data_IF_578705081071
#
_entry.id   IF_578705081071
#
_cell.length_a   1.000
_cell.length_b   1.000
_cell.length_c   1.000
_cell.angle_alpha   90.00
_cell.angle_beta   90.00
_cell.angle_gamma   90.00
#
_symmetry.space_group_name_H-M   'P 1'
#
loop_
_entity.id
_entity.type
_entity.pdbx_description
1 polymer ?
#
# COMPACT_ATOMS: atom_id res chain seq x y z
N UNK A 1 -17.70 2.13 29.92
CA UNK A 1 -16.84 2.86 30.82
C UNK A 1 -15.88 2.00 30.68
N UNK A 2 -14.21 2.79 30.67
CA UNK A 2 -13.56 1.68 30.31
C UNK A 2 -12.62 1.80 31.94
N UNK A 3 -13.58 1.91 32.85
CA UNK A 3 -12.84 2.03 34.23
C UNK A 3 -11.69 3.41 34.35
N UNK A 4 -11.31 3.96 33.75
CA UNK A 4 -10.24 4.59 33.92
C UNK A 4 -10.69 6.17 34.58
N UNK A 5 -9.68 6.55 35.59
CA UNK A 5 -10.19 8.27 36.22
C UNK A 5 -9.43 9.11 35.03
N UNK A 6 -10.64 10.50 35.26
CA UNK A 6 -9.58 11.45 34.66
C UNK A 6 -8.19 11.86 34.34
N UNK A 7 -7.69 11.69 36.06
CA UNK A 7 -6.67 11.70 36.06
C UNK A 7 -5.58 10.44 35.83
N UNK A 8 -5.73 9.05 35.22
CA UNK A 8 -5.35 8.26 34.89
C UNK A 8 -5.22 8.68 33.48
N UNK A 9 -6.29 9.36 32.86
CA UNK A 9 -6.28 9.77 31.11
C UNK A 9 -5.29 10.52 31.12
N UNK A 10 -5.47 11.40 31.32
CA UNK A 10 -4.27 12.68 31.62
C UNK A 10 -3.14 12.48 31.45
N UNK A 11 -2.55 11.36 32.62
CA UNK A 11 -1.41 10.64 32.95
C UNK A 11 -0.66 10.16 31.57
N UNK A 12 -1.38 9.17 30.43
CA UNK A 12 -1.35 8.30 29.62
C UNK A 12 -1.00 9.43 28.80
N UNK A 13 -2.11 10.72 28.11
CA UNK A 13 -1.86 11.50 27.42
C UNK A 13 -0.57 12.24 27.44
N UNK A 14 -0.01 12.58 28.79
CA UNK A 14 1.35 13.32 28.97
C UNK A 14 2.44 12.49 28.55
N UNK A 15 2.64 11.00 29.13
CA UNK A 15 2.95 10.12 28.59
C UNK A 15 3.12 9.93 26.95
N UNK A 16 2.10 9.60 26.15
CA UNK A 16 2.34 9.75 24.99
C UNK A 16 2.68 11.26 24.09
N UNK A 17 2.70 12.71 24.94
CA UNK A 17 3.05 13.95 24.64
C UNK A 17 4.64 13.54 24.65
N UNK A 18 5.42 13.04 25.72
CA UNK A 18 7.07 13.21 26.04
C UNK A 18 7.52 11.92 24.88
N UNK A 19 7.08 10.76 24.91
CA UNK A 19 7.75 9.91 23.68
C UNK A 19 8.18 10.10 22.23
N UNK A 20 7.14 10.56 22.03
CA UNK A 20 6.83 11.58 20.39
C UNK A 20 7.52 12.53 20.85
N UNK A 21 8.40 13.14 21.58
CA UNK A 21 9.65 14.27 21.29
C UNK A 21 11.09 13.68 21.34
N UNK A 22 11.29 12.70 21.24
CA UNK A 22 12.37 11.79 21.02
C UNK A 22 12.03 11.06 19.67
N UNK A 23 12.84 11.50 18.70
CA UNK A 23 12.90 11.16 17.15
C UNK A 23 12.62 9.86 17.11
N UNK A 24 11.77 9.60 16.21
CA UNK A 24 11.41 8.56 15.91
C UNK A 24 11.77 8.64 14.28
N UNK A 25 12.49 7.34 13.60
CA UNK A 25 13.18 7.56 12.75
C UNK A 25 12.00 7.21 11.84
N UNK A 26 12.20 8.02 9.95
CA UNK A 26 11.33 7.97 9.02
C UNK A 26 11.25 6.57 8.60
N UNK A 27 9.95 6.14 8.92
CA UNK A 27 9.69 4.78 8.51
C UNK A 27 8.54 3.87 9.35
N UNK A 28 7.42 5.02 9.73
CA UNK A 28 6.12 3.95 10.97
C UNK A 28 5.48 5.29 10.87
N UNK A 29 4.04 5.03 10.13
CA UNK A 29 3.23 5.58 10.49
C UNK A 29 2.78 5.29 11.80
N UNK A 30 3.06 6.36 13.02
CA UNK A 30 2.15 6.46 13.93
C UNK A 30 1.18 7.69 14.22
N UNK A 31 0.01 7.60 14.09
CA UNK A 31 -0.63 8.39 14.27
C UNK A 31 -1.01 8.87 15.71
N UNK A 32 0.04 10.49 16.17
CA UNK A 32 0.10 10.36 17.53
C UNK A 32 0.15 11.69 17.29
N UNK A 33 -0.41 12.75 17.72
CA UNK A 33 -0.53 14.66 18.63
C UNK A 33 0.15 15.34 17.37
N UNK A 34 -0.33 16.34 16.75
CA UNK A 34 -0.27 17.37 16.20
C UNK A 34 0.70 18.23 16.34
N UNK A 35 1.25 17.99 15.34
CA UNK A 35 2.82 18.55 15.19
C UNK A 35 2.70 20.03 14.77
N UNK A 36 3.21 20.82 15.30
CA UNK A 36 2.82 22.04 14.96
C UNK A 36 3.68 22.27 13.67
N UNK A 37 3.32 22.33 12.65
CA UNK A 37 3.52 22.57 11.32
C UNK A 37 2.94 23.91 10.00
N UNK A 38 4.07 24.19 9.38
CA UNK A 38 3.79 25.61 8.62
C UNK A 38 2.69 24.78 6.98
N UNK A 39 1.94 25.82 6.38
CA UNK A 39 1.08 24.97 5.55
C UNK A 39 2.26 24.70 4.11
N UNK A 40 3.21 25.15 4.67
CA UNK A 40 4.36 25.13 3.72
C UNK A 40 5.34 23.52 4.03
N UNK A 41 5.11 23.30 5.18
CA UNK A 41 5.97 22.04 5.65
C UNK A 41 4.87 20.87 4.66
N UNK A 42 3.94 20.98 5.18
CA UNK A 42 2.59 20.10 5.18
C UNK A 42 2.67 20.03 3.43
N UNK A 43 2.63 20.60 2.51
CA UNK A 43 2.59 21.09 0.75
C UNK A 43 3.60 20.12 0.83
N UNK A 44 5.39 19.91 1.37
CA UNK A 44 6.41 19.54 1.35
C UNK A 44 6.37 18.22 1.47
N UNK A 45 5.65 18.09 2.62
CA UNK A 45 5.64 16.39 2.97
C UNK A 45 4.34 16.03 2.16
N UNK A 46 3.54 16.63 1.30
CA UNK A 46 2.36 16.10 0.27
C UNK A 46 3.01 15.88 -1.09
N UNK A 47 4.37 16.49 -1.27
CA UNK A 47 5.03 16.16 -2.47
C UNK A 47 5.69 15.14 -2.43
N UNK A 48 6.42 14.98 -1.46
CA UNK A 48 7.44 13.90 -0.93
C UNK A 48 6.63 12.34 -1.08
N UNK A 49 5.70 12.28 -0.99
CA UNK A 49 4.55 10.71 -0.84
C UNK A 49 4.91 10.38 -2.10
N UNK A 50 5.25 9.00 -1.55
CA UNK A 50 4.94 8.24 -3.50
C UNK A 50 3.64 7.72 -3.74
N UNK A 51 3.98 7.29 -4.74
CA UNK A 51 2.55 6.52 -5.51
C UNK A 51 2.76 4.95 -5.87
N UNK A 52 2.01 4.41 -5.88
CA UNK A 52 1.75 3.36 -6.65
C UNK A 52 1.47 3.38 -8.46
N UNK A 53 2.82 3.08 -9.16
CA UNK A 53 2.56 3.40 -10.79
C UNK A 53 1.93 2.30 -11.57
N UNK A 54 1.11 2.58 -12.26
CA UNK A 54 0.06 1.64 -12.92
C UNK A 54 0.41 1.54 -14.37
N UNK A 55 1.81 1.62 -14.83
CA UNK A 55 2.39 1.70 -16.26
C UNK A 55 1.26 2.01 -17.27
N UNK A 56 0.08 3.02 -17.03
CA UNK A 56 -0.70 3.54 -17.58
C UNK A 56 -0.15 5.36 -17.74
N UNK A 57 0.40 5.29 -18.66
CA UNK A 57 0.96 6.41 -18.49
C UNK A 57 -0.77 7.56 -18.55
N UNK A 58 -1.47 7.21 -19.35
CA UNK A 58 -2.63 8.48 -19.57
C UNK A 58 -3.69 7.86 -17.74
N UNK A 59 -3.46 7.15 -16.98
CA UNK A 59 -3.61 7.18 -16.01
C UNK A 59 -3.26 7.70 -14.79
N UNK A 60 -1.90 7.32 -14.80
CA UNK A 60 -0.94 7.86 -14.19
C UNK A 60 -0.70 9.66 -14.21
N UNK A 61 -0.90 9.75 -15.05
CA UNK A 61 -1.18 11.61 -15.37
C UNK A 61 -2.49 12.41 -14.93
N UNK A 62 -3.40 11.21 -14.68
CA UNK A 62 -4.58 11.87 -14.66
C UNK A 62 -4.59 11.65 -12.92
N UNK A 63 -4.07 11.12 -12.12
CA UNK A 63 -3.56 10.86 -11.12
C UNK A 63 -2.88 11.23 -10.30
N UNK A 64 -1.71 12.50 -11.34
CA UNK A 64 -0.75 12.99 -10.47
C UNK A 64 0.60 12.13 -10.39
N UNK A 65 0.54 11.32 -11.08
CA UNK A 65 2.07 10.31 -11.39
C UNK A 65 1.66 8.38 -10.82
N UNK A 66 0.08 8.86 -10.08
CA UNK A 66 0.01 7.21 -9.70
C UNK A 66 -0.79 7.11 -8.61
N UNK A 67 -1.33 6.06 -8.16
CA UNK A 67 -2.40 6.24 -6.57
C UNK A 67 -1.47 6.47 -6.07
N UNK A 68 -1.97 7.50 -5.04
CA UNK A 68 -0.75 8.50 -4.08
C UNK A 68 -0.83 7.55 -2.48
N UNK A 69 0.47 7.41 -2.28
CA UNK A 69 0.20 6.56 -0.80
C UNK A 69 -0.76 6.89 0.19
N UNK A 70 -0.71 7.14 1.60
CA UNK A 70 -1.39 7.57 2.59
C UNK A 70 -2.29 8.05 2.90
N UNK A 71 -3.18 7.94 1.73
CA UNK A 71 -4.78 8.77 0.85
C UNK A 71 -5.51 6.97 0.66
N UNK A 72 -6.63 7.65 1.18
CA UNK A 72 -8.01 6.39 0.69
C UNK A 72 -8.57 7.11 -0.92
N UNK A 73 -8.34 6.15 -1.90
CA UNK A 73 -8.88 6.44 -3.29
C UNK A 73 -10.11 5.69 -4.00
N UNK A 74 -10.98 6.09 -4.04
CA UNK A 74 -12.14 5.37 -4.39
C UNK A 74 -12.55 5.31 -5.40
N UNK A 75 -12.51 4.15 -6.38
CA UNK A 75 -12.92 3.43 -7.67
C UNK A 75 -14.62 3.47 -7.62
N UNK A 76 -14.82 3.80 -8.40
CA UNK A 76 -16.27 4.23 -8.50
C UNK A 76 -17.09 3.71 -9.81
N UNK A 77 -18.22 3.35 -10.22
CA UNK A 77 -18.42 2.98 -11.14
C UNK A 77 -19.24 2.04 -11.39
N UNK A 78 -20.33 1.69 -12.65
CA UNK A 78 -20.86 0.50 -12.88
C UNK A 78 -20.72 -1.06 -12.30
N UNK A 79 -20.89 -2.48 -12.50
CA UNK A 79 -20.56 -3.11 -12.98
C UNK A 79 -20.02 -3.86 -14.05
N UNK A 80 -19.01 -4.20 -14.07
CA UNK A 80 -17.91 -4.54 -15.53
C UNK A 80 -17.26 -3.69 -16.14
N UNK A 81 -17.12 -2.71 -15.29
CA UNK A 81 -16.19 -1.22 -15.60
C UNK A 81 -14.52 -1.53 -15.61
N UNK A 82 -14.00 -2.41 -14.71
CA UNK A 82 -12.88 -2.84 -14.54
C UNK A 82 -12.38 -2.51 -12.89
N UNK A 83 -13.47 -1.53 -12.46
CA UNK A 83 -12.83 -1.89 -11.09
C UNK A 83 -11.97 -2.79 -10.06
N UNK A 84 -12.49 -4.10 -10.12
CA UNK A 84 -11.82 -5.06 -9.64
C UNK A 84 -10.72 -5.71 -10.31
N UNK A 85 -10.42 -5.59 -11.43
CA UNK A 85 -9.51 -5.37 -12.41
C UNK A 85 -8.19 -4.42 -12.21
N UNK A 86 -8.92 -3.10 -11.91
CA UNK A 86 -7.91 -2.33 -11.33
C UNK A 86 -7.54 -2.60 -9.92
N UNK A 87 -7.96 -2.98 -9.29
CA UNK A 87 -7.38 -3.43 -7.74
C UNK A 87 -6.67 -4.49 -7.76
N UNK A 88 -6.79 -5.89 -8.82
CA UNK A 88 -6.12 -6.87 -9.27
C UNK A 88 -4.76 -6.15 -9.48
N UNK A 89 -4.36 -5.00 -10.31
CA UNK A 89 -3.56 -4.92 -11.33
C UNK A 89 -2.54 -3.70 -10.60
N UNK A 90 -3.61 -2.59 -9.46
CA UNK A 90 -2.47 -2.14 -7.91
C UNK A 90 -1.93 -3.12 -6.94
N UNK A 91 -2.27 -4.15 -6.76
CA UNK A 91 -1.77 -5.50 -6.52
C UNK A 91 -0.90 -6.29 -6.37
N UNK A 92 -0.53 -5.86 -8.01
CA UNK A 92 0.87 -6.38 -8.26
C UNK A 92 1.85 -5.23 -8.46
N UNK A 93 0.94 -4.05 -9.22
CA UNK A 93 2.00 -2.86 -9.21
C UNK A 93 2.70 -2.59 -8.20
N UNK A 94 2.19 -2.46 -6.84
CA UNK A 94 2.79 -2.14 -5.66
C UNK A 94 4.08 -2.96 -5.29
N UNK A 95 4.18 -4.08 -6.13
CA UNK A 95 5.15 -4.52 -5.88
C UNK A 95 6.62 -4.76 -7.05
N UNK A 96 6.09 -3.60 -7.79
CA UNK A 96 7.49 -3.24 -8.91
C UNK A 96 8.70 -2.92 -8.25
N UNK A 97 9.48 -3.21 -8.30
CA UNK A 97 10.95 -2.86 -7.75
C UNK A 97 11.22 -1.35 -8.15
N UNK A 98 12.03 -0.56 -7.05
CA UNK A 98 12.04 0.67 -7.42
C UNK A 98 13.33 1.23 -8.07
N UNK A 99 13.99 0.41 -8.39
CA UNK A 99 14.97 0.51 -10.03
C UNK A 99 14.00 0.56 -10.93
N UNK A 100 12.48 -0.30 -11.38
CA UNK A 100 11.78 0.09 -12.34
C UNK A 100 10.82 1.65 -12.14
N UNK A 101 10.55 2.14 -10.64
CA UNK A 101 9.88 3.14 -10.42
C UNK A 101 8.45 2.75 -9.52
N UNK A 102 9.24 1.68 -9.16
CA UNK A 102 7.68 1.11 -8.32
C UNK A 102 8.22 1.07 -6.41
N UNK A 103 7.57 0.22 -5.72
CA UNK A 103 8.07 0.06 -4.40
C UNK A 103 8.23 -0.96 -3.83
N UNK A 104 8.39 -1.74 -4.30
CA UNK A 104 9.26 -2.78 -3.48
C UNK A 104 7.78 -3.68 -2.75
N UNK A 105 6.86 -3.31 -2.35
CA UNK A 105 6.06 -3.21 -1.42
C UNK A 105 5.27 -4.33 -1.68
N UNK A 106 3.82 -4.97 -0.72
CA UNK A 106 3.14 -6.32 -0.90
C UNK A 106 1.90 -5.73 -0.58
N UNK A 107 0.87 -6.16 -0.56
CA UNK A 107 -0.44 -5.95 -1.22
C UNK A 107 -1.26 -6.58 0.27
N UNK A 108 -2.22 -6.39 0.80
CA UNK A 108 -3.50 -7.02 0.94
C UNK A 108 -4.79 -6.66 0.41
N UNK A 109 -5.20 -8.03 0.28
CA UNK A 109 -6.39 -7.56 -0.95
C UNK A 109 -7.88 -8.07 0.00
N UNK A 110 -9.21 -7.24 0.36
CA UNK A 110 -9.92 -7.51 1.42
C UNK A 110 -11.55 -7.70 0.11
N UNK A 111 -11.50 -9.15 0.04
CA UNK A 111 -12.78 -9.82 -1.34
C UNK A 111 -14.21 -9.73 -0.10
N UNK A 112 -14.67 -8.61 -0.56
CA UNK A 112 -16.43 -8.83 -0.03
C UNK A 112 -17.17 -9.37 -1.12
N UNK A 113 -17.25 -9.74 -2.18
CA UNK A 113 -18.02 -10.18 -3.08
C UNK A 113 -17.63 -11.33 -4.12
N UNK A 114 -16.13 -12.09 -3.51
CA UNK A 114 -15.91 -13.10 -4.26
C UNK A 114 -14.84 -13.19 -5.62
N UNK A 115 -14.85 -11.56 -6.26
CA UNK A 115 -14.23 -11.55 -7.40
C UNK A 115 -12.92 -11.51 -7.82
N UNK A 116 -12.23 -11.36 -6.73
CA UNK A 116 -10.69 -12.31 -6.79
C UNK A 116 -10.43 -13.23 -7.73
N UNK A 117 -10.05 -13.29 -8.76
CA UNK A 117 -9.70 -14.73 -9.50
C UNK A 117 -8.00 -14.52 -9.68
N UNK A 118 -7.88 -15.70 -8.62
CA UNK A 118 -6.09 -16.18 -8.71
C UNK A 118 -5.69 -16.57 -10.13
N UNK A 119 -6.43 -16.98 -11.20
CA UNK A 119 -5.76 -17.22 -12.62
C UNK A 119 -5.67 -15.81 -13.04
N UNK A 120 -6.35 -14.71 -13.02
CA UNK A 120 -6.45 -13.83 -13.54
C UNK A 120 -5.02 -12.50 -12.98
N UNK A 121 -5.17 -12.70 -11.22
CA UNK A 121 -3.46 -12.10 -11.12
C UNK A 121 -2.41 -12.60 -11.26
N UNK A 122 -2.55 -13.74 -11.24
CA UNK A 122 -1.34 -14.46 -12.17
C UNK A 122 -1.00 -14.00 -13.76
N UNK A 123 -2.12 -14.07 -14.74
CA UNK A 123 -1.97 -13.35 -15.67
C UNK A 123 -0.93 -11.81 -15.67
N UNK A 124 -1.62 -11.21 -14.44
CA UNK A 124 -1.32 -9.84 -14.43
C UNK A 124 0.18 -9.83 -14.35
N UNK A 125 1.17 -10.79 -13.06
CA UNK A 125 1.87 -10.76 -12.72
C UNK A 125 2.82 -11.06 -13.61
N UNK A 126 2.55 -12.10 -14.85
CA UNK A 126 2.93 -12.72 -15.35
C UNK A 126 3.28 -11.57 -16.67
N UNK A 127 2.31 -10.92 -17.34
CA UNK A 127 2.45 -9.86 -17.61
C UNK A 127 3.72 -8.23 -17.24
N UNK A 128 3.56 -7.88 -15.56
CA UNK A 128 4.38 -7.03 -15.19
C UNK A 128 5.86 -7.97 -15.21
N UNK A 129 6.33 -8.94 -14.96
CA UNK A 129 7.16 -9.74 -14.73
C UNK A 129 8.24 -9.42 -16.20
N UNK A 130 7.21 -10.03 -17.32
CA UNK A 130 7.70 -9.78 -18.82
C UNK A 130 8.19 -8.24 -18.75
N UNK A 131 7.27 -7.33 -18.54
CA UNK A 131 7.72 -5.58 -18.98
C UNK A 131 9.04 -5.31 -18.24
N UNK A 132 9.04 -5.51 -16.96
CA UNK A 132 10.18 -5.09 -16.43
C UNK A 132 11.57 -5.51 -16.75
N UNK A 133 11.07 -6.79 -17.07
CA UNK A 133 12.54 -7.79 -18.39
C UNK A 133 12.50 -7.16 -19.60
N UNK A 134 11.78 -6.18 -20.46
CA UNK A 134 11.69 -6.28 -21.71
C UNK A 134 12.75 -4.42 -21.15
N UNK A 135 12.22 -3.59 -20.22
CA UNK A 135 12.96 -2.56 -19.92
C UNK A 135 14.44 -2.82 -19.35
N UNK A 136 14.54 -3.99 -18.85
CA UNK A 136 16.47 -4.60 -18.36
C UNK A 136 16.74 -4.97 -19.39
N UNK A 137 16.31 -5.03 -20.52
CA UNK A 137 17.08 -5.63 -22.00
C UNK A 137 17.05 -4.15 -22.42
N UNK A 138 16.64 -3.41 -22.31
CA UNK A 138 16.91 -1.81 -23.37
C UNK A 138 17.51 -1.27 -22.81
N UNK A 139 17.60 -1.38 -21.15
CA UNK A 139 18.82 -0.17 -20.70
C UNK A 139 19.84 -0.62 -19.98
N UNK A 140 19.96 -2.06 -19.72
CA UNK A 140 21.24 -3.14 -19.75
C UNK A 140 21.98 -2.36 -18.30
N UNK A 141 20.92 -2.25 -17.33
CA UNK A 141 21.96 -1.33 -15.49
C UNK A 141 21.55 -3.01 -15.17
N UNK A 142 22.86 -2.94 -13.96
CA UNK A 142 23.27 -4.15 -13.30
C UNK A 142 21.66 -4.11 -12.20
N UNK A 143 21.28 -3.10 -11.99
CA UNK A 143 20.45 -2.97 -10.83
C UNK A 143 19.06 -3.25 -10.74
N UNK A 144 18.60 -3.44 -12.46
CA UNK A 144 17.62 -4.02 -12.70
C UNK A 144 17.24 -5.63 -12.92
N UNK A 145 18.82 -6.14 -13.30
CA UNK A 145 18.98 -7.57 -13.81
C UNK A 145 19.03 -8.41 -11.91
N UNK A 146 20.01 -7.80 -11.45
CA UNK A 146 19.61 -7.97 -10.14
C UNK A 146 18.49 -7.97 -9.24
N UNK A 147 17.33 -6.73 -9.81
CA UNK A 147 16.17 -7.10 -8.82
C UNK A 147 14.83 -8.25 -10.15
N UNK A 148 15.63 -8.36 -11.15
CA UNK A 148 14.62 -9.72 -11.89
C UNK A 148 14.89 -10.99 -11.42
N UNK A 149 16.43 -11.42 -10.44
CA UNK A 149 16.90 -12.51 -10.13
C UNK A 149 15.77 -13.30 -8.69
N UNK A 150 14.44 -12.15 -8.28
CA UNK A 150 13.65 -11.89 -6.90
C UNK A 150 12.13 -12.01 -7.67
N UNK A 151 12.13 -10.93 -8.77
CA UNK A 151 11.10 -10.48 -8.97
C UNK A 151 10.25 -11.59 -10.54
N UNK A 152 9.24 -12.30 -9.30
CA UNK A 152 8.77 -13.83 -10.52
C UNK A 152 7.41 -13.32 -9.86
N UNK A 153 6.78 -14.45 -11.14
CA UNK A 153 5.27 -14.82 -10.58
C UNK A 153 5.05 -15.58 -9.09
N UNK A 154 5.69 -15.95 -8.96
CA UNK A 154 5.64 -17.19 -7.50
C UNK A 154 6.08 -16.11 -6.61
N UNK A 155 6.95 -14.68 -6.81
CA UNK A 155 7.31 -13.91 -5.54
C UNK A 155 6.14 -13.06 -5.32
N UNK A 156 5.45 -12.46 -6.42
CA UNK A 156 4.69 -11.93 -6.48
C UNK A 156 3.37 -12.29 -5.93
N UNK A 157 2.81 -13.56 -5.84
CA UNK A 157 1.60 -14.16 -5.65
C UNK A 157 1.84 -14.49 -4.36
N UNK A 158 3.01 -14.55 -3.29
CA UNK A 158 3.50 -15.01 -2.21
C UNK A 158 2.94 -13.54 -1.24
N UNK A 159 3.23 -12.78 -1.91
CA UNK A 159 3.14 -11.08 -1.52
C UNK A 159 2.05 -10.56 -1.29
N UNK A 160 0.85 -11.34 -1.94
CA UNK A 160 -0.50 -10.75 -1.81
C UNK A 160 -1.73 -11.40 -0.56
N UNK A 161 -2.09 -10.90 -0.04
CA UNK A 161 -2.56 -11.10 1.74
C UNK A 161 -3.69 -11.49 1.50
N UNK A 162 -5.00 -12.56 0.94
CA UNK A 162 -6.10 -12.49 0.88
C UNK A 162 -7.11 -12.41 2.21
N UNK A 163 -8.33 -12.00 1.98
CA UNK A 163 -8.69 -11.99 3.08
C UNK A 163 -10.31 -11.98 2.59
N UNK A 164 -10.76 -13.01 2.78
CA UNK A 164 -12.27 -13.12 2.34
C UNK A 164 -13.11 -12.67 2.94
N UNK A 165 -14.30 -12.05 3.11
CA UNK A 165 -15.27 -11.51 3.67
C UNK A 165 -16.67 -11.80 3.08
N UNK A 166 -17.33 -12.41 3.87
CA UNK A 166 -18.83 -13.02 3.41
C UNK A 166 -20.06 -12.02 3.89
N UNK A 167 -19.69 -11.02 5.21
CA UNK A 167 -20.79 -10.61 5.86
C UNK A 167 -20.02 -9.30 6.35
N UNK A 168 -21.04 -7.98 6.93
CA UNK A 168 -20.19 -7.32 7.73
C UNK A 168 -19.32 -7.46 8.52
N UNK A 169 -19.94 -8.86 9.48
CA UNK A 169 -19.86 -8.74 10.98
C UNK A 169 -17.65 -9.49 10.64
N UNK A 170 -17.56 -9.95 9.09
CA UNK A 170 -16.29 -10.96 8.89
C UNK A 170 -15.62 -9.38 8.61
N UNK A 171 -15.87 -8.39 7.96
CA UNK A 171 -15.70 -7.25 7.11
C UNK A 171 -14.82 -6.67 8.61
N UNK A 172 -15.87 -6.28 9.20
CA UNK A 172 -15.83 -5.05 10.27
C UNK A 172 -14.57 -5.76 11.42
N UNK A 173 -14.80 -7.15 11.83
CA UNK A 173 -13.47 -7.99 12.00
C UNK A 173 -12.15 -8.00 11.49
N UNK A 174 -12.34 -8.21 10.26
CA UNK A 174 -10.89 -8.03 9.55
C UNK A 174 -10.43 -6.70 9.78
N UNK A 175 -11.46 -5.26 9.74
CA UNK A 175 -10.42 -3.90 9.70
C UNK A 175 -9.78 -3.95 11.08
N UNK A 176 -10.66 -4.61 12.17
CA UNK A 176 -10.12 -4.33 13.57
C UNK A 176 -8.60 -5.10 13.75
N UNK A 177 -8.33 -6.39 13.40
CA UNK A 177 -7.32 -7.04 13.23
C UNK A 177 -5.90 -6.71 12.27
N UNK A 178 -6.65 -5.87 11.16
CA UNK A 178 -5.75 -4.97 10.33
C UNK A 178 -4.42 -4.41 10.92
N UNK A 179 -4.26 -3.70 11.71
CA UNK A 179 -3.37 -3.04 12.82
C UNK A 179 -2.15 -3.90 13.27
N UNK A 180 -3.08 -5.10 13.57
CA UNK A 180 -1.61 -6.34 14.19
C UNK A 180 -1.04 -7.04 12.86
N UNK A 181 -1.88 -7.35 12.01
CA UNK A 181 -1.64 -7.73 10.75
C UNK A 181 -0.62 -6.96 9.68
N UNK A 182 -0.39 -5.53 9.89
CA UNK A 182 0.14 -4.45 9.13
C UNK A 182 1.90 -4.83 10.28
N UNK A 183 1.64 -4.95 11.74
CA UNK A 183 2.82 -4.79 12.16
C UNK A 183 3.69 -5.22 12.20
N UNK A 184 3.42 -6.81 12.19
CA UNK A 184 3.93 -8.09 11.41
C UNK A 184 4.47 -8.16 10.04
N UNK A 185 3.58 -7.54 9.44
CA UNK A 185 3.91 -7.07 7.98
C UNK A 185 4.36 -5.58 7.36
N UNK A 186 5.00 -5.31 7.81
CA UNK A 186 6.18 -3.80 7.50
C UNK A 186 6.08 -3.23 6.13
N UNK A 187 6.22 -4.22 5.11
CA UNK A 187 5.97 -4.20 3.66
C UNK A 187 4.77 -3.96 2.71
N UNK A 188 3.71 -4.21 3.85
CA UNK A 188 2.35 -3.77 3.18
C UNK A 188 2.79 -2.67 2.44
N UNK A 189 2.23 -1.94 1.51
CA UNK A 189 1.96 -0.56 0.62
C UNK A 189 0.54 -0.21 0.35
N UNK A 190 0.13 -1.17 -0.03
CA UNK A 190 -1.57 -1.04 -0.19
C UNK A 190 -2.89 -2.38 -0.05
N UNK A 191 -3.93 -1.94 0.64
CA UNK A 191 -5.41 -2.54 1.07
C UNK A 191 -6.24 -2.47 0.41
#
# INVERSE_FOLDING_TARGET
EAGISKEEALEVLQVVRQECAVEVPRGAGTAGVSRRCTALELLEQEQAQGFIITFCSALDNILGGGVQLTKITEICGAPGVGKTQLCMQLAVDVQIPECFGGLAGEAVFIDTEGSFMVDRVADIATACVQHCQLIAEAHQEEDHLKALETFSLESILSHIYYFRCRDYIELLAQVYLLPDFLSEHSKVRVI
#
